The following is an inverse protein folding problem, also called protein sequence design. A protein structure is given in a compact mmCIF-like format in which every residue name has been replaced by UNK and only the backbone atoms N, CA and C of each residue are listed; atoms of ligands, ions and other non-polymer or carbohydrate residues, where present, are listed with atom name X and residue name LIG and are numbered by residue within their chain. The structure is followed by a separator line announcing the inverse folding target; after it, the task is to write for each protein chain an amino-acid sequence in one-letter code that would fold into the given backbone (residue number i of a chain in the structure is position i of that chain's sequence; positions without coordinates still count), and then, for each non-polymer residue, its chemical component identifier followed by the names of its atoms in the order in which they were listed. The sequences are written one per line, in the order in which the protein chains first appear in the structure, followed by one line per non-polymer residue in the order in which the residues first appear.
data_IF_414598365665
#
_entry.id   IF_414598365665
#
_cell.length_a   1.000
_cell.length_b   1.000
_cell.length_c   1.000
_cell.angle_alpha   90.00
_cell.angle_beta   90.00
_cell.angle_gamma   90.00
#
_symmetry.space_group_name_H-M   'P 1'
#
loop_
_entity.id
_entity.type
_entity.pdbx_description
1 polymer ?
#
# COMPACT_ATOMS: atom_id res chain seq x y z
N UNK A 1 10.05 61.73 -40.83
CA UNK A 1 10.59 60.65 -39.10
C UNK A 1 9.83 59.64 -39.02
N UNK A 2 10.12 58.71 -39.79
CA UNK A 2 8.62 57.36 -40.03
C UNK A 2 9.67 56.19 -38.86
N UNK A 3 9.22 55.83 -37.78
CA UNK A 3 9.22 55.32 -36.81
C UNK A 3 9.51 53.26 -36.74
N UNK A 4 9.90 52.45 -37.48
CA UNK A 4 9.49 51.45 -37.75
C UNK A 4 9.38 50.31 -36.17
N UNK A 5 8.31 49.86 -36.57
CA UNK A 5 7.79 48.83 -34.98
C UNK A 5 8.41 47.34 -35.50
N UNK A 6 9.63 47.32 -34.46
CA UNK A 6 10.13 45.98 -34.25
C UNK A 6 9.01 44.34 -34.45
N UNK A 7 9.22 43.97 -34.79
CA UNK A 7 8.79 42.32 -34.56
C UNK A 7 9.61 41.78 -33.42
N UNK A 8 8.98 41.68 -32.54
CA UNK A 8 9.30 40.42 -31.45
C UNK A 8 8.81 39.33 -31.70
N UNK A 9 10.12 38.28 -32.36
CA UNK A 9 10.04 36.96 -32.57
C UNK A 9 9.57 35.98 -30.76
N UNK A 10 8.11 35.52 -30.87
CA UNK A 10 8.23 34.55 -30.05
C UNK A 10 8.93 33.54 -29.79
N UNK A 11 9.79 33.02 -28.91
CA UNK A 11 10.59 32.01 -28.28
C UNK A 11 9.63 30.91 -28.97
N UNK A 12 10.08 30.31 -29.94
CA UNK A 12 10.21 28.83 -30.61
C UNK A 12 9.99 27.45 -28.87
N UNK A 13 8.74 26.88 -28.43
CA UNK A 13 8.65 25.96 -27.69
C UNK A 13 9.04 24.87 -28.26
N UNK A 14 10.61 24.28 -28.31
CA UNK A 14 11.25 23.44 -28.25
C UNK A 14 11.09 22.25 -26.99
N UNK A 15 10.80 20.89 -27.41
CA UNK A 15 11.04 19.96 -26.43
C UNK A 15 9.56 19.64 -25.71
N UNK A 16 8.66 18.97 -26.35
CA UNK A 16 7.68 17.96 -25.81
C UNK A 16 8.71 16.94 -25.16
N UNK A 17 9.46 17.41 -23.80
CA UNK A 17 9.54 16.11 -22.73
C UNK A 17 8.60 15.08 -22.61
N UNK A 18 8.49 14.05 -23.71
CA UNK A 18 7.69 13.04 -23.18
C UNK A 18 7.91 12.34 -21.34
N UNK A 19 7.44 13.14 -20.44
CA UNK A 19 7.61 12.39 -19.58
C UNK A 19 7.37 11.24 -19.30
N UNK A 20 8.43 10.36 -18.83
CA UNK A 20 7.70 8.81 -18.30
C UNK A 20 6.38 8.58 -17.55
N UNK A 21 5.63 8.22 -18.38
CA UNK A 21 3.97 8.16 -17.23
C UNK A 21 4.26 6.93 -17.13
N UNK A 22 3.77 7.48 -15.14
CA UNK A 22 4.42 6.22 -14.28
C UNK A 22 3.12 5.16 -14.41
N UNK A 23 3.73 3.96 -14.37
CA UNK A 23 3.09 2.76 -14.38
C UNK A 23 1.74 2.76 -13.54
N UNK A 24 0.93 2.09 -13.97
CA UNK A 24 -0.63 2.28 -13.61
C UNK A 24 -0.63 1.11 -11.93
N UNK A 25 -0.36 0.01 -12.20
CA UNK A 25 0.18 -0.84 -11.01
C UNK A 25 1.62 -1.24 -11.09
N UNK A 26 2.48 -0.54 -10.42
CA UNK A 26 4.19 -0.88 -10.20
C UNK A 26 4.21 -2.37 -9.86
N UNK A 27 3.68 -2.06 -8.15
CA UNK A 27 4.17 -3.69 -7.45
C UNK A 27 3.38 -4.71 -8.35
N UNK A 28 2.37 -4.75 -9.02
CA UNK A 28 1.97 -5.76 -10.10
C UNK A 28 3.44 -5.50 -11.30
N UNK A 29 3.62 -4.90 -11.96
CA UNK A 29 5.22 -4.81 -12.53
C UNK A 29 6.19 -5.48 -12.05
N UNK A 30 6.63 -5.00 -11.04
CA UNK A 30 7.61 -5.35 -9.91
C UNK A 30 7.61 -6.93 -9.78
N UNK A 31 6.51 -7.61 -9.33
CA UNK A 31 5.77 -8.98 -9.24
C UNK A 31 6.10 -10.07 -10.07
N UNK A 32 6.03 -9.58 -11.45
CA UNK A 32 6.33 -10.15 -12.67
C UNK A 32 7.08 -9.99 -13.12
N UNK A 33 8.16 -8.66 -12.80
CA UNK A 33 9.35 -8.92 -13.09
C UNK A 33 10.62 -9.84 -12.34
N UNK A 34 10.17 -10.03 -11.33
CA UNK A 34 10.91 -10.72 -10.66
C UNK A 34 9.78 -12.58 -10.12
N UNK A 35 9.39 -12.17 -11.15
CA UNK A 35 8.24 -14.04 -11.10
C UNK A 35 7.60 -14.22 -9.68
N UNK A 36 7.31 -13.33 -8.99
CA UNK A 36 7.40 -14.02 -7.79
C UNK A 36 5.79 -14.80 -7.81
N UNK A 37 5.16 -14.26 -8.77
CA UNK A 37 3.67 -14.80 -8.84
C UNK A 37 3.97 -16.06 -9.51
N UNK A 38 4.44 -16.57 -10.20
CA UNK A 38 5.11 -18.16 -10.53
C UNK A 38 5.10 -18.72 -9.39
N UNK A 39 3.89 -20.23 -9.97
CA UNK A 39 4.53 -21.52 -8.81
C UNK A 39 4.45 -22.62 -9.26
N UNK A 40 4.97 -23.84 -8.90
CA UNK A 40 4.93 -24.94 -10.07
C UNK A 40 4.45 -25.36 -9.75
N UNK A 41 3.38 -25.94 -10.96
CA UNK A 41 2.30 -26.85 -11.70
C UNK A 41 2.16 -27.97 -10.55
N UNK A 42 3.68 -28.42 -10.11
CA UNK A 42 3.29 -29.32 -9.10
C UNK A 42 2.33 -29.53 -8.08
N UNK A 43 2.73 -27.73 -7.59
CA UNK A 43 2.32 -27.66 -6.16
C UNK A 43 0.58 -26.47 -6.39
N UNK A 44 0.48 -27.03 -7.71
CA UNK A 44 -0.94 -26.04 -8.17
C UNK A 44 -2.22 -26.13 -7.09
N UNK A 45 -2.39 -27.52 -6.70
CA UNK A 45 -3.44 -28.31 -5.48
C UNK A 45 -3.23 -26.93 -3.78
N UNK A 46 -1.79 -27.00 -3.91
CA UNK A 46 -1.24 -26.26 -2.64
C UNK A 46 -1.53 -24.79 -2.63
N UNK A 47 -1.17 -24.22 -3.93
CA UNK A 47 -1.60 -22.86 -3.99
C UNK A 47 -2.93 -22.53 -4.47
N UNK A 48 -4.16 -23.44 -4.66
CA UNK A 48 -5.46 -23.44 -4.76
C UNK A 48 -5.93 -23.69 -3.71
N UNK A 49 -5.55 -24.27 -2.44
CA UNK A 49 -5.90 -24.17 -1.18
C UNK A 49 -5.32 -22.80 -0.45
N UNK A 50 -4.33 -21.88 -0.82
CA UNK A 50 -3.73 -21.12 -0.09
C UNK A 50 -4.76 -20.11 -0.63
N UNK A 51 -5.74 -19.95 -1.62
CA UNK A 51 -6.73 -18.90 -1.98
C UNK A 51 -7.62 -18.61 -1.09
N UNK A 52 -7.70 -19.82 -0.83
CA UNK A 52 -8.88 -19.62 0.98
C UNK A 52 -8.70 -19.41 1.58
N UNK A 53 -7.23 -19.53 2.66
CA UNK A 53 -7.34 -19.33 3.52
C UNK A 53 -6.63 -17.50 4.04
N UNK A 54 -7.37 -17.47 5.00
CA UNK A 54 -6.80 -15.51 6.10
C UNK A 54 -5.19 -15.52 5.90
N UNK A 55 -5.51 -14.63 5.82
CA UNK A 55 -3.50 -13.46 6.19
C UNK A 55 -3.03 -14.32 7.38
N UNK A 56 -3.56 -14.55 8.62
CA UNK A 56 -3.27 -14.99 9.52
C UNK A 56 -2.71 -16.39 9.48
N UNK A 57 -2.79 -17.07 8.43
CA UNK A 57 -2.48 -18.41 8.43
C UNK A 57 -1.28 -18.53 7.89
N UNK A 58 -0.12 -17.13 7.66
CA UNK A 58 1.07 -17.18 7.58
C UNK A 58 1.88 -16.52 8.42
N UNK A 59 1.43 -16.45 9.89
CA UNK A 59 2.19 -15.69 11.15
C UNK A 59 2.70 -16.74 11.88
N UNK A 60 2.61 -18.28 11.89
CA UNK A 60 3.32 -19.03 12.60
C UNK A 60 4.50 -19.86 11.38
N UNK A 61 4.45 -19.55 10.50
CA UNK A 61 5.31 -19.97 9.32
C UNK A 61 6.66 -19.63 9.44
N UNK A 62 7.05 -19.00 10.77
CA UNK A 62 9.03 -18.00 11.12
C UNK A 62 9.65 -19.24 10.75
N UNK A 63 9.48 -20.27 11.44
CA UNK A 63 10.21 -21.73 11.82
C UNK A 63 9.87 -22.94 10.81
N UNK A 64 9.01 -22.73 9.73
CA UNK A 64 8.82 -23.23 8.92
C UNK A 64 10.66 -23.38 8.05
N UNK A 65 10.78 -24.89 7.72
CA UNK A 65 11.65 -25.01 6.80
C UNK A 65 12.04 -24.10 5.35
N UNK A 66 12.78 -23.17 5.04
CA UNK A 66 12.54 -22.74 3.62
C UNK A 66 12.30 -23.34 2.34
N UNK A 67 12.77 -24.13 2.31
CA UNK A 67 12.60 -25.85 1.01
C UNK A 67 10.86 -25.74 1.32
N UNK A 68 10.19 -25.23 1.79
CA UNK A 68 8.29 -24.91 2.06
C UNK A 68 8.25 -24.07 2.01
N UNK A 69 8.77 -22.75 2.91
CA UNK A 69 8.22 -21.57 3.08
C UNK A 69 8.43 -20.54 1.31
N UNK A 70 9.39 -20.86 0.41
CA UNK A 70 9.27 -20.84 -0.50
C UNK A 70 7.60 -21.10 -1.25
N UNK A 71 7.39 -21.77 -1.13
CA UNK A 71 5.82 -21.98 -2.21
C UNK A 71 4.52 -21.05 -1.66
N UNK A 72 5.00 -20.25 -0.41
CA UNK A 72 4.10 -19.56 0.11
C UNK A 72 3.89 -18.02 -0.96
N UNK A 73 5.08 -17.86 -1.37
CA UNK A 73 5.46 -16.82 -1.80
C UNK A 73 4.56 -15.73 -3.06
N UNK A 74 4.15 -16.73 -3.99
CA UNK A 74 3.31 -16.68 -5.09
C UNK A 74 1.84 -16.08 -4.23
N UNK A 75 1.36 -16.96 -3.26
CA UNK A 75 0.21 -16.48 -2.77
C UNK A 75 0.38 -15.09 -1.80
N UNK A 76 1.44 -15.18 -1.66
CA UNK A 76 1.38 -13.38 -0.94
C UNK A 76 2.02 -12.64 -1.83
N UNK A 77 2.62 -12.59 -2.28
CA UNK A 77 2.58 -11.40 -4.05
C UNK A 77 1.30 -11.33 -4.25
N UNK A 78 0.62 -12.45 -4.73
CA UNK A 78 -1.02 -12.23 -5.20
C UNK A 78 -1.27 -11.15 -4.53
N UNK A 79 -1.68 -11.18 -3.01
CA UNK A 79 -2.54 -10.51 -2.22
C UNK A 79 -1.74 -9.05 -2.12
N UNK A 80 -0.64 -8.91 -2.03
CA UNK A 80 -0.19 -7.53 -2.27
C UNK A 80 -0.64 -6.97 -3.66
N UNK A 81 -0.18 -7.35 -4.92
CA UNK A 81 -0.98 -6.97 -6.29
C UNK A 81 -2.84 -6.73 -6.18
N UNK A 82 -3.27 -7.63 -5.28
CA UNK A 82 -4.63 -7.44 -4.70
C UNK A 82 -4.90 -5.84 -3.93
N UNK A 83 -4.35 -5.57 -2.79
CA UNK A 83 -4.19 -4.61 -1.98
C UNK A 83 -4.01 -3.46 -3.08
N UNK A 84 -2.78 -3.68 -3.89
CA UNK A 84 -2.35 -2.78 -5.00
C UNK A 84 -3.43 -2.10 -5.76
N UNK A 85 -4.39 -2.75 -6.17
CA UNK A 85 -5.38 -2.96 -7.21
C UNK A 85 -6.22 -2.21 -6.48
N UNK A 86 -6.52 -2.24 -5.40
CA UNK A 86 -7.80 -1.59 -4.23
C UNK A 86 -7.04 -0.21 -3.92
N UNK A 87 -6.16 0.24 -4.16
CA UNK A 87 -5.58 1.66 -4.11
C UNK A 87 -7.05 2.72 -4.97
N UNK A 88 -6.88 2.27 -6.20
CA UNK A 88 -7.60 2.87 -7.03
C UNK A 88 -8.99 3.25 -6.62
N UNK A 89 -9.75 1.85 -5.70
CA UNK A 89 -10.76 1.77 -5.23
C UNK A 89 -11.43 2.43 -3.79
N UNK A 90 -10.19 2.89 -3.24
CA UNK A 90 -10.01 3.58 -1.73
C UNK A 90 -9.88 5.06 -2.28
N UNK A 91 -8.90 5.45 -3.15
CA UNK A 91 -9.47 7.05 -3.79
C UNK A 91 -10.39 7.22 -4.61
N UNK A 92 -11.38 6.48 -5.25
CA UNK A 92 -12.48 6.72 -5.99
C UNK A 92 -13.61 6.91 -4.62
N UNK A 93 -13.25 6.41 -3.62
CA UNK A 93 -14.08 6.73 -1.98
C UNK A 93 -14.25 7.78 -1.74
N UNK A 94 -12.64 8.22 -1.45
CA UNK A 94 -12.24 9.61 -0.89
C UNK A 94 -12.59 10.35 -2.15
N UNK A 95 -12.57 10.55 -3.07
CA UNK A 95 -12.96 11.01 -4.02
C UNK A 95 -14.32 11.85 -4.08
N UNK A 96 -15.44 10.64 -3.71
CA UNK A 96 -16.72 11.03 -3.46
C UNK A 96 -16.90 11.85 -2.33
N UNK A 97 -16.21 12.07 -1.26
CA UNK A 97 -16.34 13.12 -0.57
C UNK A 97 -17.09 14.93 -0.71
N UNK A 98 -18.24 14.78 -0.41
CA UNK A 98 -18.54 16.24 -0.74
C UNK A 98 -17.90 17.65 -0.66
N UNK A 99 -17.40 18.50 -1.21
CA UNK A 99 -16.74 19.80 -0.75
C UNK A 99 -15.74 19.65 0.24
N UNK A 100 -14.60 19.09 -0.73
CA UNK A 100 -12.84 19.10 -0.08
C UNK A 100 -12.79 20.76 0.24
N UNK A 101 -13.38 21.50 0.13
CA UNK A 101 -12.98 22.96 0.03
C UNK A 101 -14.05 23.61 1.69
N UNK A 102 -14.40 23.01 1.99
CA UNK A 102 -15.20 23.44 3.51
C UNK A 102 -14.61 22.90 4.41
N UNK A 103 -14.46 23.09 5.72
CA UNK A 103 -13.55 22.99 6.59
C UNK A 103 -13.74 21.69 7.34
N UNK A 104 -14.78 21.17 7.34
CA UNK A 104 -14.90 19.74 7.98
C UNK A 104 -15.06 18.78 6.74
N UNK A 105 -15.61 18.79 5.52
CA UNK A 105 -14.99 17.76 4.64
C UNK A 105 -13.79 17.66 4.29
N UNK A 106 -13.15 18.84 3.77
CA UNK A 106 -11.23 19.26 3.71
C UNK A 106 -10.78 18.71 5.09
N UNK A 107 -10.76 18.51 6.45
CA UNK A 107 -10.52 17.19 7.32
C UNK A 107 -10.51 16.09 7.42
N UNK A 108 -11.87 16.17 6.94
CA UNK A 108 -12.44 14.60 6.33
C UNK A 108 -11.83 13.72 5.65
N UNK A 109 -11.45 14.51 4.14
CA UNK A 109 -10.20 14.06 3.15
C UNK A 109 -8.70 13.84 3.29
N UNK A 110 -8.28 14.98 4.04
CA UNK A 110 -7.39 14.63 4.81
C UNK A 110 -6.63 13.79 6.00
N UNK A 111 -7.32 13.15 6.95
CA UNK A 111 -6.89 12.58 8.03
C UNK A 111 -7.27 11.51 7.18
N UNK A 112 -8.10 11.43 6.09
CA UNK A 112 -8.23 9.69 5.63
C UNK A 112 -7.23 9.80 4.48
N UNK A 113 -6.92 10.68 3.44
CA UNK A 113 -5.70 10.31 3.18
C UNK A 113 -4.26 10.24 3.06
N UNK A 114 -3.98 10.58 4.72
CA UNK A 114 -3.12 10.51 5.53
C UNK A 114 -3.05 8.70 6.00
N UNK A 115 -4.20 8.58 6.22
CA UNK A 115 -3.89 7.11 6.64
C UNK A 115 -3.98 6.08 5.47
N UNK A 116 -4.68 6.51 4.28
CA UNK A 116 -4.02 6.05 2.67
C UNK A 116 -2.84 5.73 2.55
N UNK A 117 -2.16 6.86 2.88
CA UNK A 117 -0.70 7.18 2.40
C UNK A 117 0.06 6.42 3.09
N UNK A 118 -0.25 6.45 4.38
CA UNK A 118 0.44 5.87 5.59
C UNK A 118 0.52 4.37 5.28
N UNK A 119 -0.75 3.59 4.70
CA UNK A 119 -1.09 2.13 4.82
C UNK A 119 -0.25 1.90 3.46
N UNK A 120 0.33 2.40 2.19
CA UNK A 120 1.10 2.37 1.67
C UNK A 120 2.24 2.42 1.32
N UNK A 121 2.81 3.16 2.56
CA UNK A 121 3.73 3.15 2.71
C UNK A 121 4.88 1.29 3.33
N UNK A 122 3.42 0.70 3.27
CA UNK A 122 4.01 -0.68 3.75
C UNK A 122 4.37 -1.72 2.27
N UNK A 123 4.30 -0.96 1.17
CA UNK A 123 4.38 -1.44 -0.25
C UNK A 123 6.12 -1.21 -0.37
N UNK A 124 6.59 -0.10 -0.01
CA UNK A 124 7.80 -0.22 -0.27
C UNK A 124 9.18 -0.35 1.05
N UNK A 125 8.29 -1.06 2.04
CA UNK A 125 8.97 -1.71 3.01
C UNK A 125 8.70 -3.01 2.19
N UNK A 126 7.67 -3.55 1.57
CA UNK A 126 8.21 -5.14 0.61
C UNK A 126 8.60 -5.14 -0.43
N UNK A 127 9.08 -4.07 -0.65
CA UNK A 127 10.24 -3.68 -1.75
C UNK A 127 11.49 -4.39 -1.10
N UNK A 128 11.79 -3.57 -0.28
CA UNK A 128 13.21 -3.80 0.53
C UNK A 128 13.09 -5.22 0.95
N UNK A 129 12.13 -5.94 1.36
CA UNK A 129 12.29 -7.38 1.98
C UNK A 129 12.63 -8.02 0.62
N UNK A 130 11.84 -7.96 -0.80
CA UNK A 130 11.63 -8.71 -2.01
C UNK A 130 13.76 -8.86 -2.45
N UNK A 131 14.12 -7.47 -2.41
CA UNK A 131 15.51 -6.97 -2.63
C UNK A 131 16.17 -8.13 -1.89
N UNK A 132 16.66 -7.86 -0.61
CA UNK A 132 16.90 -8.34 0.77
C UNK A 132 16.91 -10.10 0.75
N UNK A 133 17.97 -10.60 0.99
CA UNK A 133 18.10 -12.22 1.31
C UNK A 133 18.16 -12.19 2.76
N UNK A 134 16.58 -12.52 3.10
CA UNK A 134 16.52 -12.99 4.98
C UNK A 134 15.81 -14.70 4.08
N UNK A 135 15.46 -15.71 5.64
CA UNK A 135 15.03 -16.62 5.76
C UNK A 135 13.31 -16.46 4.96
N UNK A 136 13.35 -17.49 4.06
CA UNK A 136 11.99 -17.11 3.75
C UNK A 136 10.67 -17.36 4.44
N UNK A 137 10.77 -18.59 5.79
CA UNK A 137 10.13 -18.31 6.90
C UNK A 137 10.00 -17.31 7.80
N UNK A 138 10.54 -16.39 7.55
CA UNK A 138 10.70 -15.14 8.15
C UNK A 138 9.85 -13.86 7.26
N UNK A 139 10.38 -13.75 5.91
CA UNK A 139 10.30 -13.54 4.79
C UNK A 139 8.22 -13.09 4.80
N UNK A 140 7.70 -14.24 4.90
CA UNK A 140 6.81 -14.82 4.62
C UNK A 140 6.38 -14.34 6.18
N UNK A 141 6.00 -14.44 7.24
CA UNK A 141 5.51 -13.59 8.56
C UNK A 141 5.83 -12.08 8.36
N UNK A 142 6.63 -11.64 7.62
CA UNK A 142 6.60 -10.35 7.71
C UNK A 142 5.92 -9.44 6.64
N UNK A 143 5.85 -10.26 5.41
CA UNK A 143 5.16 -10.01 4.36
C UNK A 143 3.52 -10.04 4.20
N UNK A 144 3.06 -10.96 5.50
CA UNK A 144 1.76 -11.42 6.45
C UNK A 144 1.30 -10.11 6.38
N UNK A 145 2.19 -9.87 7.81
CA UNK A 145 1.81 -8.67 8.70
C UNK A 145 1.47 -7.32 7.79
N UNK A 146 2.28 -7.04 7.01
CA UNK A 146 2.22 -6.42 6.06
C UNK A 146 1.09 -5.65 5.37
N UNK A 147 0.87 -7.04 4.57
CA UNK A 147 -0.44 -7.44 3.93
C UNK A 147 -1.80 -7.26 4.62
N UNK A 148 -1.39 -7.75 5.95
CA UNK A 148 -2.81 -7.49 7.00
C UNK A 148 -2.72 -6.24 7.53
N UNK A 149 -1.88 -5.49 7.86
CA UNK A 149 -2.02 -4.26 7.88
C UNK A 149 -2.53 -3.01 7.47
N UNK A 150 -2.12 -3.38 5.90
CA UNK A 150 -2.70 -2.27 4.81
C UNK A 150 -3.89 -2.73 4.42
N UNK A 151 -4.57 -4.17 4.62
CA UNK A 151 -5.75 -4.29 4.20
C UNK A 151 -6.95 -4.13 5.70
N UNK A 152 -6.27 -4.02 6.64
CA UNK A 152 -7.32 -3.49 7.88
C UNK A 152 -7.54 -1.73 7.63
N UNK A 153 -6.06 -1.24 7.13
CA UNK A 153 -6.24 -0.03 7.12
C UNK A 153 -7.21 0.65 6.04
N UNK A 154 -7.68 -0.04 4.60
CA UNK A 154 -8.57 -0.10 3.74
C UNK A 154 -9.63 -0.23 4.17
N UNK A 155 -9.79 -1.34 5.19
CA UNK A 155 -11.54 -1.40 5.36
C UNK A 155 -11.83 -0.52 6.53
N UNK A 156 -10.49 -0.08 7.53
CA UNK A 156 -11.07 1.50 8.00
C UNK A 156 -11.38 2.61 7.27
N UNK A 157 -11.04 3.02 6.41
CA UNK A 157 -11.41 3.95 5.76
C UNK A 157 -12.87 3.72 4.83
N UNK A 158 -12.82 2.43 3.96
CA UNK A 158 -14.68 1.93 3.96
C UNK A 158 -15.49 2.10 4.58
N UNK A 159 -14.98 1.47 5.75
CA UNK A 159 -16.10 1.82 6.81
C UNK A 159 -16.44 3.29 7.27
N UNK A 160 -15.61 4.12 7.54
CA UNK A 160 -15.20 5.32 7.48
C UNK A 160 -16.28 6.64 6.30
N UNK A 161 -16.16 5.92 5.30
CA UNK A 161 -16.92 6.93 3.89
C UNK A 161 -17.99 6.58 3.73
N UNK A 162 -18.51 5.01 4.36
CA UNK A 162 -19.93 4.61 4.61
C UNK A 162 -20.53 5.27 5.44
N UNK A 163 -19.78 5.24 6.61
CA UNK A 163 -20.20 6.11 7.72
C UNK A 163 -20.51 7.62 7.79
N UNK A 164 -19.34 8.31 7.21
CA UNK A 164 -19.52 9.64 6.79
C UNK A 164 -20.91 9.89 5.62
N UNK A 165 -21.63 9.27 5.02
CA UNK A 165 -22.78 9.00 3.95
C UNK A 165 -23.72 9.10 5.01
N UNK A 166 -24.03 8.70 6.34
CA UNK A 166 -24.85 8.77 7.16
C UNK A 166 -24.94 9.90 8.07
N UNK A 167 -23.50 10.45 8.67
CA UNK A 167 -23.52 11.07 9.67
C UNK A 167 -23.36 12.77 9.51
N UNK A 168 -23.79 13.11 8.48
CA UNK A 168 -24.28 14.57 7.41
C UNK A 168 -22.66 15.20 8.19
N UNK A 169 -23.72 16.64 8.93
CA UNK A 169 -22.29 17.91 9.44
C UNK A 169 -22.06 17.32 10.99
N UNK A 170 -22.53 16.20 11.83
CA UNK A 170 -21.90 16.39 13.27
C UNK A 170 -20.60 16.32 13.40
N UNK A 171 -20.10 17.44 13.96
CA UNK A 171 -18.77 17.92 13.78
C UNK A 171 -18.36 16.71 14.88
N UNK A 172 -18.62 16.88 16.43
CA UNK A 172 -18.47 16.40 17.81
C UNK A 172 -17.96 14.87 17.14
N UNK A 173 -19.21 14.01 16.85
CA UNK A 173 -18.67 12.19 16.18
C UNK A 173 -17.21 12.66 15.71
N UNK A 174 -17.33 13.62 14.25
CA UNK A 174 -16.31 13.97 13.54
C UNK A 174 -14.85 13.52 14.00
N UNK A 175 -15.31 14.46 15.34
CA UNK A 175 -13.74 14.80 15.54
C UNK A 175 -13.32 13.52 16.46
N UNK A 176 -13.94 12.94 17.68
CA UNK A 176 -13.35 11.97 17.79
C UNK A 176 -13.33 10.26 17.22
N UNK A 177 -14.21 10.20 15.64
CA UNK A 177 -13.29 9.33 14.91
C UNK A 177 -11.95 10.18 14.28
N UNK A 178 -11.48 11.32 13.83
CA UNK A 178 -10.38 11.75 13.52
C UNK A 178 -9.50 11.43 14.81
N UNK A 179 -9.68 11.58 15.70
CA UNK A 179 -8.73 11.39 16.69
C UNK A 179 -8.53 9.80 16.90
N UNK A 180 -9.38 8.97 17.16
CA UNK A 180 -8.86 7.66 16.75
C UNK A 180 -8.55 7.46 15.48
N UNK A 181 -8.27 7.90 13.90
CA UNK A 181 -7.94 7.73 12.86
C UNK A 181 -6.14 8.04 13.00
N UNK A 182 -6.16 9.03 13.97
CA UNK A 182 -4.88 9.42 14.52
C UNK A 182 -3.88 8.77 15.02
N UNK A 183 -4.55 8.14 15.53
CA UNK A 183 -4.23 6.92 16.77
C UNK A 183 -3.75 5.62 15.61
N UNK A 184 -4.50 5.38 14.91
CA UNK A 184 -4.35 4.15 13.80
C UNK A 184 -3.28 4.62 12.84
N UNK A 185 -2.96 5.85 12.22
CA UNK A 185 -1.90 6.47 11.90
C UNK A 185 -0.70 6.35 12.45
N UNK A 186 -0.51 6.83 13.20
CA UNK A 186 0.64 6.02 15.02
C UNK A 186 1.04 5.06 14.57
N UNK A 187 -0.04 3.79 15.09
CA UNK A 187 -0.54 3.17 15.03
C UNK A 187 0.61 2.27 13.74
N UNK A 188 0.49 2.67 12.66
CA UNK A 188 1.21 1.91 11.68
C UNK A 188 2.13 2.38 11.56
N UNK A 189 3.03 3.50 12.09
CA UNK A 189 4.08 3.86 11.82
C UNK A 189 5.14 3.16 13.55
N UNK A 190 4.09 2.65 14.09
CA UNK A 190 4.88 1.76 15.61
C UNK A 190 5.00 0.09 14.88
N UNK A 191 3.99 -0.23 14.14
CA UNK A 191 3.99 -1.51 13.20
C UNK A 191 5.00 -1.64 12.32
N UNK A 192 5.57 -0.56 11.53
CA UNK A 192 5.89 -0.41 10.14
C UNK A 192 7.76 -0.58 11.03
N UNK A 193 7.87 0.46 12.22
CA UNK A 193 9.10 -0.01 12.94
C UNK A 193 9.39 -1.52 13.43
N UNK A 194 8.34 -1.63 14.06
CA UNK A 194 8.27 -3.71 14.45
C UNK A 194 9.14 -4.48 13.48
N UNK A 195 8.32 -4.30 12.27
CA UNK A 195 8.66 -4.91 10.80
C UNK A 195 10.18 -4.95 10.62
N UNK A 196 10.34 -3.61 10.70
CA UNK A 196 11.36 -3.20 10.09
C UNK A 196 13.14 -3.64 10.91
N UNK A 197 12.57 -3.75 12.36
CA UNK A 197 12.99 -4.18 13.27
C UNK A 197 13.37 -5.86 13.26
N UNK A 198 12.32 -6.50 12.98
CA UNK A 198 12.72 -8.07 13.01
C UNK A 198 13.37 -8.48 11.41
N UNK A 199 12.86 -7.66 10.87
CA UNK A 199 13.30 -7.78 8.96
C UNK A 199 15.39 -7.50 9.64
N UNK A 200 15.54 -6.47 10.12
CA UNK A 200 17.11 -6.14 10.43
C UNK A 200 17.88 -7.20 10.86
N UNK A 201 16.78 -8.02 12.18
CA UNK A 201 17.77 -8.94 13.00
C UNK A 201 17.42 -10.17 12.33
N UNK A 202 16.98 -10.55 11.41
CA UNK A 202 16.94 -11.44 10.06
C UNK A 202 17.52 -11.34 9.17
N UNK A 203 17.84 -9.97 8.71
CA UNK A 203 19.19 -9.84 7.71
C UNK A 203 20.41 -10.37 9.03
N UNK A 204 20.52 -9.78 9.86
CA UNK A 204 21.78 -9.80 10.63
C UNK A 204 21.99 -11.54 11.38
N UNK A 205 20.80 -12.82 11.52
CA UNK A 205 21.09 -13.80 12.06
C UNK A 205 20.38 -14.00 13.19
N UNK A 206 19.95 -12.63 13.85
CA UNK A 206 19.61 -12.46 15.44
C UNK A 206 17.87 -13.30 15.57
N UNK A 207 18.25 -13.61 16.64
CA UNK A 207 16.47 -14.06 16.87
C UNK A 207 15.27 -13.11 17.02
N UNK A 208 13.95 -13.21 17.08
CA UNK A 208 13.05 -12.32 17.21
C UNK A 208 11.93 -13.68 17.52
#
# INVERSE_FOLDING_TARGET
MTTQSKESQSPKKEGNEEFPVAPALPLCDRVKELKLDEYDEEDKEFYEDLLSKPISYYFDKKDVPDAICRKFIPDISRRFMECEKRIQTIEDLLTSIPNKESGLNEMRFETLVELLDKACQGFEIWEEHVTKKIPYGHRVVLEASLCNLISSKFEIITQICDDLSKMGEDRDSWLNKAEWLRYEIRSCDMIFYELHVKFLQSYMGISW
#
